data_IF_714020737690
#
_entry.id   IF_714020737690
#
_cell.length_a   1.000
_cell.length_b   1.000
_cell.length_c   1.000
_cell.angle_alpha   90.00
_cell.angle_beta   90.00
_cell.angle_gamma   90.00
#
_symmetry.space_group_name_H-M   'P 1'
#
loop_
_entity.id
_entity.type
_entity.pdbx_description
1 polymer ?
#
# COMPACT_ATOMS: atom_id res chain seq x y z
N UNK A 1 10.36 -67.87 23.11
CA UNK A 1 9.41 -66.94 23.13
C UNK A 1 9.86 -65.26 23.49
N UNK A 2 11.37 -65.16 22.58
CA UNK A 2 11.90 -64.01 22.54
C UNK A 2 11.59 -62.91 21.48
N UNK A 3 11.06 -64.15 20.41
CA UNK A 3 11.19 -63.07 18.97
C UNK A 3 10.03 -61.79 18.84
N UNK A 4 8.99 -62.27 19.60
CA UNK A 4 7.86 -61.46 19.18
C UNK A 4 8.24 -60.16 19.66
N UNK A 5 8.55 -60.02 20.97
CA UNK A 5 9.49 -59.14 21.94
C UNK A 5 10.26 -58.18 21.12
N UNK A 6 11.21 -58.78 20.95
CA UNK A 6 12.16 -58.13 19.97
C UNK A 6 12.00 -57.23 18.71
N UNK A 7 10.74 -58.10 17.86
CA UNK A 7 10.24 -57.76 16.54
C UNK A 7 9.39 -56.70 16.75
N UNK A 8 8.71 -56.07 18.58
CA UNK A 8 7.75 -54.94 18.70
C UNK A 8 9.05 -54.10 19.53
N UNK A 9 10.01 -54.27 19.92
CA UNK A 9 10.96 -53.38 19.99
C UNK A 9 12.05 -52.25 18.98
N UNK A 10 12.27 -53.65 18.08
CA UNK A 10 12.69 -52.85 16.77
C UNK A 10 11.81 -51.55 15.65
N UNK A 11 10.30 -52.39 15.72
CA UNK A 11 9.58 -51.45 15.27
C UNK A 11 9.41 -50.19 15.75
N UNK A 12 9.01 -50.03 17.44
CA UNK A 12 8.90 -48.92 18.44
C UNK A 12 10.24 -48.52 17.90
N UNK A 13 11.68 -48.39 17.93
CA UNK A 13 12.73 -47.97 17.56
C UNK A 13 13.00 -47.35 15.84
N UNK A 14 12.19 -47.91 15.32
CA UNK A 14 12.18 -47.23 13.66
C UNK A 14 11.29 -46.66 13.29
N UNK A 15 9.64 -46.32 14.28
CA UNK A 15 8.91 -45.55 14.63
C UNK A 15 9.44 -44.12 15.17
N UNK A 16 10.14 -44.15 16.07
CA UNK A 16 11.04 -43.41 17.17
C UNK A 16 11.90 -42.73 15.84
N UNK A 17 12.74 -43.04 15.23
CA UNK A 17 13.82 -42.63 14.67
C UNK A 17 12.96 -41.97 12.96
N UNK A 18 12.11 -42.44 12.91
CA UNK A 18 10.82 -41.62 11.65
C UNK A 18 10.73 -40.46 12.31
N UNK A 19 9.90 -40.75 12.97
CA UNK A 19 9.09 -39.20 14.16
C UNK A 19 10.71 -38.64 14.09
N UNK A 20 11.54 -38.54 14.77
CA UNK A 20 12.22 -37.61 15.18
C UNK A 20 13.51 -36.93 13.70
N UNK A 21 13.48 -37.53 12.75
CA UNK A 21 13.68 -37.08 11.37
C UNK A 21 12.60 -36.50 10.96
N UNK A 22 11.45 -36.48 11.06
CA UNK A 22 10.44 -35.66 10.77
C UNK A 22 10.51 -34.65 11.50
N UNK A 23 10.29 -34.65 12.91
CA UNK A 23 10.37 -33.12 13.88
C UNK A 23 11.92 -32.50 13.63
N UNK A 24 13.13 -33.17 13.08
CA UNK A 24 13.97 -32.11 12.52
C UNK A 24 14.05 -31.58 11.18
N UNK A 25 13.36 -32.08 10.36
CA UNK A 25 12.90 -31.86 9.02
C UNK A 25 12.24 -30.80 9.28
N UNK A 26 10.83 -30.62 10.26
CA UNK A 26 10.17 -29.80 10.58
C UNK A 26 10.70 -28.16 11.01
N UNK A 27 11.32 -28.84 12.19
CA UNK A 27 12.72 -27.53 12.71
C UNK A 27 13.11 -26.71 11.53
N UNK A 28 13.96 -27.48 10.45
CA UNK A 28 14.75 -26.93 9.55
C UNK A 28 14.09 -26.28 8.72
N UNK A 29 12.69 -26.75 8.39
CA UNK A 29 11.66 -26.19 7.58
C UNK A 29 11.28 -24.37 8.04
N UNK A 30 10.86 -24.65 9.70
CA UNK A 30 10.19 -23.79 9.89
C UNK A 30 11.67 -22.43 9.82
N UNK A 31 12.86 -23.06 10.48
CA UNK A 31 13.59 -22.44 10.40
C UNK A 31 14.02 -21.16 9.04
N UNK A 32 14.20 -22.07 7.96
CA UNK A 32 14.38 -21.49 6.60
C UNK A 32 13.07 -20.59 6.10
N UNK A 33 11.73 -20.85 6.53
CA UNK A 33 10.52 -20.30 6.34
C UNK A 33 10.62 -18.52 7.07
N UNK A 34 11.21 -18.66 8.38
CA UNK A 34 11.31 -17.68 9.30
C UNK A 34 11.92 -16.55 8.24
N UNK A 35 13.58 -17.20 8.27
CA UNK A 35 14.74 -16.43 7.17
C UNK A 35 14.39 -16.13 6.25
N UNK A 36 13.67 -16.68 5.14
CA UNK A 36 13.02 -16.23 4.15
C UNK A 36 12.44 -15.23 4.25
N UNK A 37 11.07 -15.18 5.45
CA UNK A 37 10.23 -14.05 5.56
C UNK A 37 10.60 -12.72 5.92
N UNK A 38 12.18 -12.94 7.15
CA UNK A 38 12.25 -12.00 7.42
C UNK A 38 13.41 -11.37 6.68
N UNK A 39 14.12 -11.65 5.52
CA UNK A 39 14.63 -11.55 4.62
C UNK A 39 13.68 -10.59 3.45
N UNK A 40 12.73 -11.37 3.55
CA UNK A 40 11.87 -10.60 2.60
C UNK A 40 10.87 -9.06 2.66
N UNK A 41 10.96 -9.32 4.54
CA UNK A 41 9.88 -8.61 4.94
C UNK A 41 10.58 -7.51 5.33
N UNK A 42 12.00 -7.39 5.56
CA UNK A 42 13.04 -6.06 5.85
C UNK A 42 13.42 -5.42 4.38
N UNK A 43 12.75 -5.93 2.86
CA UNK A 43 13.04 -5.62 1.70
C UNK A 43 12.11 -5.11 1.19
N UNK A 44 11.14 -5.86 1.20
CA UNK A 44 9.99 -5.43 0.34
C UNK A 44 9.04 -4.53 1.08
N UNK A 45 8.57 -5.01 2.32
CA UNK A 45 7.62 -4.26 3.22
C UNK A 45 8.14 -2.63 3.72
N UNK A 46 9.79 -2.07 3.94
CA UNK A 46 9.92 -1.00 4.21
C UNK A 46 9.47 0.29 2.54
N UNK A 47 9.84 -0.43 1.70
CA UNK A 47 9.61 0.10 -0.41
C UNK A 47 7.91 0.29 -0.20
N UNK A 48 7.07 -1.03 0.09
CA UNK A 48 5.94 -0.94 -0.01
C UNK A 48 5.60 0.51 0.76
N UNK A 49 5.59 0.14 1.78
CA UNK A 49 5.32 1.40 2.91
C UNK A 49 5.37 2.67 2.68
N UNK A 50 6.82 2.58 2.07
CA UNK A 50 6.99 4.41 1.45
C UNK A 50 6.32 4.37 0.13
N UNK A 51 6.23 3.49 -0.71
CA UNK A 51 5.18 4.02 -1.69
C UNK A 51 3.65 3.96 -1.50
N UNK A 52 3.51 3.67 -0.47
CA UNK A 52 1.97 3.72 0.24
C UNK A 52 1.88 5.07 0.79
N UNK A 53 2.88 5.59 1.61
CA UNK A 53 3.13 6.62 2.63
C UNK A 53 3.30 8.02 1.60
N UNK A 54 3.72 7.92 0.74
CA UNK A 54 3.74 8.87 -0.59
C UNK A 54 2.07 8.99 -1.20
N UNK A 55 1.68 7.73 -1.20
CA UNK A 55 0.48 7.75 -2.44
C UNK A 55 -0.70 8.31 -1.05
N UNK A 56 -0.11 8.09 0.08
CA UNK A 56 -1.58 9.22 0.95
C UNK A 56 -1.46 10.20 1.37
N UNK A 57 0.10 10.55 1.24
CA UNK A 57 0.52 11.85 1.43
C UNK A 57 -0.22 12.89 0.44
N UNK A 58 0.18 12.63 -0.98
CA UNK A 58 -0.48 13.47 -2.56
C UNK A 58 -1.87 13.64 -2.37
N UNK A 59 -2.71 12.81 -1.90
CA UNK A 59 -3.81 12.10 -2.12
C UNK A 59 -4.66 13.21 -0.57
N UNK A 60 -3.87 13.46 0.56
CA UNK A 60 -4.34 14.49 1.26
C UNK A 60 -3.81 15.50 1.45
N UNK A 61 -2.83 15.51 1.19
CA UNK A 61 -2.23 17.33 1.30
C UNK A 61 -2.75 17.94 0.55
N UNK A 62 -4.16 17.78 -0.29
CA UNK A 62 -4.96 19.07 -0.79
C UNK A 62 -5.41 19.73 0.21
N UNK A 63 -5.86 18.93 1.14
CA UNK A 63 -6.67 19.49 2.39
C UNK A 63 -5.98 20.91 2.96
N UNK A 64 -4.79 20.22 3.21
CA UNK A 64 -3.76 21.64 3.56
C UNK A 64 -3.23 22.48 2.84
N UNK A 65 -3.16 22.47 1.73
CA UNK A 65 -2.91 23.10 0.59
C UNK A 65 -4.29 24.25 0.19
N UNK A 66 -5.33 23.61 0.65
CA UNK A 66 -6.32 24.54 1.41
C UNK A 66 -6.84 25.76 1.96
N UNK A 67 -6.25 25.25 3.04
CA UNK A 67 -6.01 26.07 4.31
C UNK A 67 -4.52 27.09 4.00
N UNK A 68 -3.86 27.18 3.73
CA UNK A 68 -2.84 27.71 2.68
C UNK A 68 -3.13 28.46 2.04
N UNK A 69 -3.99 28.82 1.69
CA UNK A 69 -4.97 29.44 0.49
C UNK A 69 -5.24 29.45 -0.63
N UNK A 70 -5.25 27.92 -1.83
CA UNK A 70 -5.08 27.24 -2.87
C UNK A 70 -6.69 27.50 -3.48
N UNK A 71 -7.64 27.75 -2.86
CA UNK A 71 -8.79 28.01 -2.76
C UNK A 71 -8.65 29.77 -3.07
N UNK A 72 -7.80 30.23 -2.30
CA UNK A 72 -8.09 32.29 -2.66
C UNK A 72 -7.11 32.38 -3.89
N UNK A 73 -5.85 31.41 -4.44
CA UNK A 73 -5.03 31.98 -4.93
C UNK A 73 -5.54 31.11 -6.86
N UNK A 74 -6.46 30.14 -6.59
CA UNK A 74 -7.20 29.34 -7.92
C UNK A 74 -8.26 30.29 -7.99
N UNK A 75 -9.25 30.83 -7.64
CA UNK A 75 -10.13 31.86 -7.51
C UNK A 75 -11.38 30.45 -7.43
N UNK A 76 -11.40 29.52 -6.78
CA UNK A 76 -12.17 28.43 -7.40
C UNK A 76 -13.18 28.51 -5.88
N UNK A 77 -14.22 28.23 -5.97
CA UNK A 77 -15.35 27.70 -4.79
C UNK A 77 -15.13 26.58 -4.12
N UNK A 78 -15.98 26.61 -2.93
CA UNK A 78 -16.12 24.86 -1.93
C UNK A 78 -16.26 24.04 -2.49
N UNK A 79 -17.89 24.25 -3.82
CA UNK A 79 -18.16 23.33 -4.60
C UNK A 79 -17.04 22.72 -5.55
N UNK A 80 -16.54 23.67 -6.09
CA UNK A 80 -15.49 23.52 -7.40
C UNK A 80 -14.00 22.96 -6.72
N UNK A 81 -14.03 22.88 -5.35
CA UNK A 81 -12.86 22.46 -4.48
C UNK A 81 -13.07 21.04 -4.51
N UNK A 82 -14.29 20.57 -4.23
CA UNK A 82 -14.87 19.06 -4.06
C UNK A 82 -14.77 18.75 -5.00
N UNK A 83 -15.67 18.80 -6.26
CA UNK A 83 -15.69 18.30 -7.54
C UNK A 83 -14.26 17.99 -8.14
N UNK A 84 -13.20 18.96 -8.25
CA UNK A 84 -11.73 18.15 -8.15
C UNK A 84 -11.44 16.77 -7.77
N UNK A 85 -11.73 17.01 -6.13
CA UNK A 85 -11.49 15.95 -5.10
C UNK A 85 -12.23 14.44 -5.68
N UNK A 86 -13.83 14.86 -6.11
CA UNK A 86 -14.68 13.71 -6.36
C UNK A 86 -14.08 13.30 -8.11
N UNK A 87 -13.83 14.02 -8.67
CA UNK A 87 -13.34 13.65 -10.11
C UNK A 87 -11.95 13.09 -10.11
N UNK A 88 -10.53 13.02 -9.08
CA UNK A 88 -9.63 12.26 -8.25
C UNK A 88 -10.29 11.04 -8.56
N UNK A 89 -11.65 10.68 -7.25
CA UNK A 89 -11.61 9.39 -7.12
C UNK A 89 -12.80 8.58 -8.46
N UNK A 90 -12.82 9.02 -8.63
CA UNK A 90 -14.01 8.57 -10.24
C UNK A 90 -13.28 7.83 -11.43
N UNK A 91 -11.75 8.36 -11.60
CA UNK A 91 -10.89 8.23 -12.26
C UNK A 91 -9.98 7.35 -11.79
N UNK A 92 -9.78 7.54 -10.80
CA UNK A 92 -8.88 6.35 -9.79
C UNK A 92 -9.68 5.15 -9.91
N UNK A 93 -11.25 4.65 -9.76
CA UNK A 93 -11.66 3.39 -9.80
C UNK A 93 -11.53 3.11 -11.14
N UNK A 94 -11.58 4.06 -12.17
CA UNK A 94 -12.10 3.70 -13.77
C UNK A 94 -10.50 2.80 -14.03
N UNK A 95 -9.59 3.26 -13.47
CA UNK A 95 -8.06 3.08 -13.72
C UNK A 95 -7.61 1.51 -12.73
N UNK A 96 -8.25 1.19 -11.97
CA UNK A 96 -7.71 0.21 -10.83
C UNK A 96 -7.85 -1.23 -11.48
N UNK A 97 -8.69 -1.37 -12.42
CA UNK A 97 -9.17 -2.46 -12.99
C UNK A 97 -8.42 -2.53 -15.01
N UNK A 98 -8.33 -2.12 -15.81
CA UNK A 98 -7.37 -1.68 -16.51
C UNK A 98 -6.09 -1.95 -16.22
N UNK A 99 -5.43 -1.15 -15.01
CA UNK A 99 -4.14 -1.59 -14.32
C UNK A 99 -4.10 -2.56 -14.27
N UNK A 100 -5.07 -3.05 -13.43
CA UNK A 100 -4.18 -4.93 -12.83
C UNK A 100 -3.79 -5.85 -13.92
N UNK A 101 -5.35 -5.64 -14.99
CA UNK A 101 -5.14 -6.46 -15.88
C UNK A 101 -3.25 -6.09 -16.78
N UNK A 102 -3.17 -4.99 -16.98
CA UNK A 102 -1.98 -4.98 -17.48
C UNK A 102 -0.84 -5.36 -16.57
N UNK A 103 -1.19 -5.22 -14.90
CA UNK A 103 0.12 -6.03 -14.07
C UNK A 103 0.13 -7.61 -14.28
N UNK A 104 -0.71 -7.83 -14.99
CA UNK A 104 -0.32 -9.58 -15.14
C UNK A 104 0.11 -9.83 -16.38
N UNK A 105 0.22 -9.04 -17.25
CA UNK A 105 1.50 -8.70 -18.42
C UNK A 105 2.84 -8.46 -18.41
N UNK A 106 2.64 -7.21 -17.45
CA UNK A 106 4.51 -6.53 -16.86
C UNK A 106 4.76 -6.77 -15.95
N UNK A 107 5.86 -7.40 -16.27
CA UNK A 107 6.44 -7.22 -14.57
C UNK A 107 6.41 -6.28 -13.49
N UNK A 108 5.76 -6.96 -12.28
CA UNK A 108 5.79 -5.94 -11.48
C UNK A 108 6.60 -4.70 -10.31
N UNK A 109 7.36 -5.25 -10.93
CA UNK A 109 8.96 -4.92 -10.68
C UNK A 109 9.10 -3.22 -11.48
N UNK A 110 8.58 -3.45 -12.54
CA UNK A 110 8.68 -2.36 -13.83
C UNK A 110 7.72 -1.69 -13.71
N UNK A 111 6.21 -1.85 -12.99
CA UNK A 111 4.66 -1.43 -13.29
C UNK A 111 4.71 -0.51 -11.84
N UNK A 112 5.09 -0.88 -11.10
CA UNK A 112 4.70 -0.24 -9.61
C UNK A 112 5.61 0.58 -9.58
N UNK A 113 7.22 1.06 -9.91
CA UNK A 113 7.37 2.23 -10.34
C UNK A 113 7.20 2.92 -11.19
N UNK A 114 7.24 2.58 -12.44
CA UNK A 114 6.57 3.62 -13.51
C UNK A 114 5.28 3.93 -13.04
N UNK A 115 4.58 3.35 -11.99
CA UNK A 115 3.31 4.11 -11.97
C UNK A 115 3.74 5.57 -10.98
N UNK A 116 4.16 4.83 -10.08
CA UNK A 116 5.29 5.97 -9.29
C UNK A 116 5.68 7.38 -9.93
N UNK A 117 6.53 7.16 -10.65
CA UNK A 117 7.43 7.88 -11.43
C UNK A 117 6.12 9.05 -11.90
N UNK A 118 5.32 8.37 -13.02
CA UNK A 118 4.19 8.65 -13.69
C UNK A 118 3.02 10.10 -12.27
N UNK A 119 2.52 8.76 -11.51
CA UNK A 119 1.90 9.90 -10.79
C UNK A 119 2.50 10.80 -10.02
N UNK A 120 3.94 10.99 -9.79
CA UNK A 120 4.82 11.82 -8.95
C UNK A 120 4.78 12.92 -9.75
N UNK A 121 5.11 12.88 -11.04
CA UNK A 121 5.31 13.74 -11.92
C UNK A 121 3.88 14.84 -12.27
N UNK A 122 2.96 13.67 -11.96
CA UNK A 122 1.44 14.96 -12.32
C UNK A 122 0.82 15.56 -11.21
N UNK A 123 1.20 14.40 -9.69
CA UNK A 123 1.84 15.80 -8.20
C UNK A 123 2.71 16.66 -8.74
N UNK A 124 3.35 16.79 -9.22
CA UNK A 124 4.55 18.10 -9.23
C UNK A 124 3.49 19.16 -9.91
N UNK A 125 2.93 18.44 -11.14
CA UNK A 125 2.05 19.49 -12.09
C UNK A 125 1.10 20.26 -11.53
N UNK A 126 0.55 19.19 -10.36
CA UNK A 126 -0.63 20.42 -9.57
C UNK A 126 -0.16 21.53 -9.19
N UNK A 127 1.45 21.41 -8.41
CA UNK A 127 2.05 22.94 -8.34
C UNK A 127 1.58 24.08 -8.89
N UNK A 128 1.83 23.85 -10.20
CA UNK A 128 1.82 24.94 -11.56
C UNK A 128 0.43 25.21 -12.08
N UNK A 129 -0.99 24.67 -11.81
CA UNK A 129 -2.13 25.02 -11.67
C UNK A 129 -2.50 26.57 -11.09
N UNK A 130 -3.53 26.79 -12.55
CA UNK A 130 -3.73 28.60 -12.47
C UNK A 130 -5.19 28.63 -12.30
N UNK A 131 -6.15 27.50 -12.33
CA UNK A 131 -7.45 27.58 -12.05
C UNK A 131 -8.22 26.68 -12.14
N UNK A 132 -9.46 26.73 -12.22
CA UNK A 132 -10.55 25.44 -11.65
C UNK A 132 -10.43 24.12 -13.13
N UNK A 133 -10.04 24.98 -14.21
CA UNK A 133 -10.14 23.58 -15.39
C UNK A 133 -9.02 22.59 -14.95
N UNK A 134 -7.63 23.90 -15.60
CA UNK A 134 -6.28 23.19 -14.58
C UNK A 134 -6.26 22.13 -13.59
N UNK A 135 -7.00 22.36 -12.30
CA UNK A 135 -6.94 21.52 -11.20
C UNK A 135 -7.71 20.55 -11.38
N UNK A 136 -8.74 20.36 -12.00
CA UNK A 136 -9.84 19.12 -12.31
C UNK A 136 -8.86 18.56 -13.14
N UNK A 137 -8.38 18.78 -14.53
CA UNK A 137 -7.78 18.32 -15.34
C UNK A 137 -6.34 17.36 -15.00
N UNK A 138 -5.54 18.11 -13.97
CA UNK A 138 -4.71 17.32 -13.12
C UNK A 138 -4.93 16.40 -12.45
N UNK A 139 -6.07 16.58 -11.55
CA UNK A 139 -6.31 15.66 -10.59
C UNK A 139 -7.31 14.30 -11.36
N UNK A 140 -7.53 14.53 -12.61
CA UNK A 140 -8.24 13.59 -13.16
C UNK A 140 -6.96 12.82 -13.81
N UNK A 141 -6.49 12.97 -13.99
CA UNK A 141 -4.97 12.39 -14.14
C UNK A 141 -4.20 11.95 -13.83
N UNK A 142 -3.89 12.85 -12.47
CA UNK A 142 -3.57 12.05 -11.21
C UNK A 142 -4.19 10.59 -10.72
N UNK A 143 -5.68 10.75 -10.94
CA UNK A 143 -6.44 9.53 -10.59
C UNK A 143 -6.26 8.05 -11.56
N UNK A 144 -6.22 8.83 -12.67
CA UNK A 144 -5.45 7.51 -14.07
C UNK A 144 -4.34 6.72 -13.17
N UNK A 145 -3.05 7.48 -12.39
CA UNK A 145 -1.90 7.32 -12.58
C UNK A 145 -1.52 6.41 -11.30
N UNK A 146 -2.67 7.08 -10.26
CA UNK A 146 -2.10 6.59 -9.02
C UNK A 146 -3.62 5.11 -8.84
N UNK A 147 -4.04 5.12 -9.84
CA UNK A 147 -5.54 3.98 -9.05
C UNK A 147 -4.62 2.53 -8.89
N UNK A 148 -3.75 2.19 -10.24
CA UNK A 148 -2.43 1.07 -10.05
C UNK A 148 -2.28 0.31 -8.89
N UNK A 149 -1.94 1.77 -7.74
CA UNK A 149 -0.73 0.79 -6.81
C UNK A 149 -1.24 -0.17 -5.63
N UNK A 150 -2.42 0.38 -5.54
CA UNK A 150 -2.85 -0.86 -4.50
C UNK A 150 -3.19 -1.58 -4.55
N UNK A 151 -3.65 -2.25 -5.44
CA UNK A 151 -4.28 -3.76 -6.29
C UNK A 151 -2.87 -4.68 -7.26
N UNK A 152 -1.96 -3.34 -7.02
CA UNK A 152 -1.08 -4.04 -7.59
C UNK A 152 0.17 -4.12 -6.96
N UNK A 153 0.43 -3.63 -5.77
CA UNK A 153 0.75 -4.36 -4.45
C UNK A 153 0.41 -5.60 -4.08
N UNK A 154 -0.56 -5.15 -3.62
CA UNK A 154 -1.23 -6.75 -3.14
C UNK A 154 -1.40 -7.79 -4.19
N UNK A 155 -1.15 -8.02 -5.49
CA UNK A 155 -0.88 -8.65 -6.34
C UNK A 155 0.23 -9.02 -6.27
N UNK A 156 0.84 -7.89 -6.00
CA UNK A 156 3.13 -8.63 -5.74
C UNK A 156 3.58 -8.90 -4.48
N UNK A 157 2.61 -8.85 -3.76
CA UNK A 157 2.86 -9.27 -2.23
C UNK A 157 2.20 -11.03 -2.42
N UNK A 158 1.25 -11.06 -3.01
CA UNK A 158 0.47 -12.63 -3.15
C UNK A 158 1.55 -13.01 -4.04
N UNK A 159 2.42 -12.97 -4.81
CA UNK A 159 3.33 -13.51 -5.15
C UNK A 159 4.54 -14.14 -4.71
N UNK A 160 4.72 -13.41 -3.14
CA UNK A 160 5.78 -13.97 -2.31
C UNK A 160 5.36 -14.03 -1.31
N UNK A 161 4.54 -14.03 -0.54
CA UNK A 161 3.56 -14.51 0.92
C UNK A 161 2.81 -15.22 0.58
N UNK A 162 2.51 -16.34 1.52
CA UNK A 162 1.30 -17.29 1.71
C UNK A 162 0.25 -16.52 2.34
N UNK A 163 -1.10 -17.15 1.87
CA UNK A 163 -2.59 -16.00 2.23
C UNK A 163 -2.40 -15.81 3.80
N UNK A 164 -2.15 -16.99 4.53
CA UNK A 164 -2.29 -16.35 6.30
C UNK A 164 -0.87 -15.32 6.51
N UNK A 165 -0.01 -15.22 5.62
CA UNK A 165 1.04 -14.15 6.32
C UNK A 165 0.42 -12.94 5.48
N UNK A 166 -0.27 -12.95 4.40
CA UNK A 166 -0.39 -11.82 3.56
C UNK A 166 -1.23 -10.80 4.21
N UNK A 167 -2.41 -11.23 5.00
CA UNK A 167 -3.19 -10.29 5.61
C UNK A 167 -2.34 -9.62 7.04
N UNK A 168 -1.41 -10.05 7.42
CA UNK A 168 -0.67 -9.43 8.30
C UNK A 168 0.52 -8.35 7.66
N UNK A 169 0.51 -8.49 6.70
CA UNK A 169 1.81 -7.69 5.71
C UNK A 169 0.96 -6.50 5.12
N UNK A 170 -0.21 -6.78 4.75
CA UNK A 170 -1.17 -5.85 4.33
C UNK A 170 -1.49 -4.55 5.29
N UNK A 171 -2.29 -5.26 6.81
CA UNK A 171 -1.97 -4.52 7.91
C UNK A 171 -0.73 -3.96 8.02
N UNK A 172 0.64 -4.19 7.95
CA UNK A 172 1.58 -3.70 8.91
C UNK A 172 1.99 -2.39 7.87
N UNK A 173 1.45 -2.44 6.10
CA UNK A 173 2.37 -1.33 5.08
C UNK A 173 0.66 -0.62 5.38
N UNK A 174 -0.37 -0.89 5.93
CA UNK A 174 -1.50 -0.01 5.67
C UNK A 174 -1.22 1.40 7.39
N UNK A 175 -0.58 0.52 8.00
CA UNK A 175 -0.09 1.79 8.95
C UNK A 175 0.53 2.87 8.43
N UNK A 176 1.18 2.95 7.28
CA UNK A 176 2.03 3.86 6.70
C UNK A 176 0.58 4.93 6.06
N UNK A 177 -0.32 4.87 6.10
CA UNK A 177 -1.62 5.63 6.12
C UNK A 177 -1.82 6.76 7.07
N UNK A 178 -2.02 6.03 8.21
CA UNK A 178 -1.80 6.68 9.41
C UNK A 178 -0.33 7.79 9.92
N UNK A 179 0.84 7.15 9.08
CA UNK A 179 1.78 7.47 9.55
C UNK A 179 1.84 9.22 9.00
N UNK A 180 1.45 8.76 7.05
CA UNK A 180 1.50 9.82 6.23
C UNK A 180 0.39 10.95 7.00
N UNK A 181 -0.32 10.59 7.56
CA UNK A 181 -1.61 11.67 8.16
C UNK A 181 -0.67 12.84 8.89
N UNK A 182 0.19 12.14 9.57
CA UNK A 182 1.17 12.80 11.21
C UNK A 182 2.67 13.95 9.79
N UNK A 183 2.88 12.89 8.63
CA UNK A 183 3.76 13.82 8.09
C UNK A 183 3.17 14.71 7.14
N UNK A 184 1.95 15.13 7.01
CA UNK A 184 1.71 15.75 5.73
C UNK A 184 1.33 17.19 6.45
N UNK A 185 0.86 17.17 7.83
CA UNK A 185 0.67 18.03 8.39
C UNK A 185 2.05 18.73 8.93
N UNK A 186 3.18 18.05 9.12
CA UNK A 186 4.56 18.63 9.41
C UNK A 186 5.38 18.93 8.05
N UNK A 187 5.05 18.53 7.23
CA UNK A 187 5.49 19.10 5.63
C UNK A 187 5.14 19.99 5.17
N UNK A 188 3.46 19.92 5.55
CA UNK A 188 2.61 21.28 4.70
C UNK A 188 3.33 22.73 5.37
N UNK A 189 3.43 22.85 6.57
CA UNK A 189 4.00 23.30 7.43
C UNK A 189 5.02 23.86 7.47
N UNK A 190 6.32 23.20 7.23
CA UNK A 190 8.14 22.82 6.87
C UNK A 190 7.95 23.66 5.36
N UNK A 191 6.76 23.29 4.64
CA UNK A 191 7.08 23.41 3.36
C UNK A 191 6.40 25.16 2.91
N UNK A 192 5.42 25.14 3.42
CA UNK A 192 4.94 26.59 3.65
C UNK A 192 5.38 27.77 4.14
N UNK A 193 6.62 27.48 5.02
CA UNK A 193 7.94 28.11 5.56
C UNK A 193 8.81 28.82 4.44
N UNK A 194 9.08 28.02 3.06
CA UNK A 194 9.54 28.15 2.33
C UNK A 194 9.51 29.80 1.47
N UNK A 195 7.72 29.99 1.70
CA UNK A 195 6.87 31.71 0.89
C UNK A 195 6.98 31.51 0.08
N UNK A 196 6.71 33.06 -0.47
CA UNK A 196 6.73 32.98 -1.81
C UNK A 196 8.22 33.63 -3.08
N UNK A 197 8.84 32.21 -2.20
CA UNK A 197 10.28 32.04 -3.37
C UNK A 197 10.15 32.36 -3.93
N UNK A 198 11.12 32.09 -5.52
CA UNK A 198 10.83 32.13 -7.08
C UNK A 198 9.16 32.50 -7.50
N UNK A 199 8.26 33.56 -6.98
CA UNK A 199 7.20 33.75 -7.63
C UNK A 199 5.85 32.86 -7.67
N UNK A 200 6.44 31.93 -6.39
CA UNK A 200 4.94 30.59 -6.21
C UNK A 200 4.61 30.49 -4.89
N UNK A 201 3.67 30.47 -4.81
CA UNK A 201 2.68 30.31 -3.33
C UNK A 201 3.23 29.07 -2.52
N UNK A 202 2.96 29.24 -1.13
CA UNK A 202 3.71 28.46 -0.60
C UNK A 202 3.00 26.95 -0.27
N UNK A 203 2.04 27.30 -1.03
CA UNK A 203 1.13 25.79 -1.41
C UNK A 203 1.30 25.11 -2.30
N UNK A 204 2.57 25.70 -3.32
CA UNK A 204 2.84 25.34 -4.66
C UNK A 204 3.86 24.47 -4.59
N UNK A 205 4.45 24.95 -3.12
CA UNK A 205 6.15 23.76 -3.15
C UNK A 205 5.46 22.30 -2.31
N UNK A 206 4.80 22.47 -1.88
CA UNK A 206 3.87 21.59 -1.13
C UNK A 206 3.98 19.99 -2.18
N UNK A 207 3.14 20.38 -3.27
CA UNK A 207 3.14 19.38 -4.43
C UNK A 207 4.20 19.35 -5.15
N UNK A 208 5.21 20.01 -5.43
CA UNK A 208 6.43 20.02 -6.12
C UNK A 208 7.58 19.33 -5.17
N UNK A 209 7.59 19.46 -3.99
CA UNK A 209 8.58 18.67 -3.15
C UNK A 209 7.90 17.28 -3.00
N UNK A 210 7.11 17.08 -2.79
CA UNK A 210 6.59 15.95 -2.54
C UNK A 210 6.15 15.40 -3.50
N UNK A 211 5.75 15.31 -4.89
CA UNK A 211 6.15 15.27 -6.65
C UNK A 211 7.34 14.32 -6.64
N UNK A 212 8.70 15.35 -6.62
CA UNK A 212 9.92 15.26 -6.29
C UNK A 212 10.30 13.82 -5.55
N UNK A 213 9.62 13.72 -4.33
CA UNK A 213 9.84 12.85 -3.41
C UNK A 213 9.47 11.32 -3.17
N UNK A 214 8.12 11.51 -4.24
CA UNK A 214 7.32 10.29 -4.92
C UNK A 214 8.24 9.72 -5.93
N UNK A 215 8.67 10.68 -7.05
CA UNK A 215 9.49 9.83 -7.85
C UNK A 215 10.92 9.15 -7.35
N UNK A 216 11.40 9.81 -6.50
CA UNK A 216 12.46 9.48 -6.03
C UNK A 216 12.33 8.22 -4.98
N UNK A 217 11.30 7.93 -4.83
CA UNK A 217 10.55 6.30 -3.38
C UNK A 217 10.36 5.47 -5.25
N UNK A 218 9.66 6.04 -6.32
CA UNK A 218 9.69 5.23 -7.32
C UNK A 218 11.39 4.72 -7.52
N UNK A 219 12.32 5.54 -8.09
CA UNK A 219 13.24 5.19 -8.32
C UNK A 219 13.88 3.90 -7.33
N UNK A 220 13.63 4.15 -5.85
CA UNK A 220 14.07 3.03 -5.04
C UNK A 220 13.45 1.73 -5.19
N UNK A 221 11.96 2.04 -5.27
CA UNK A 221 11.03 1.10 -5.70
C UNK A 221 12.16 -0.04 -6.70
N UNK A 222 12.34 0.41 -7.86
CA UNK A 222 12.72 -0.36 -8.82
C UNK A 222 13.77 -0.90 -8.86
N UNK A 223 15.35 -0.19 -7.87
CA UNK A 223 16.13 -0.83 -7.47
C UNK A 223 16.22 -2.07 -6.75
N UNK A 224 15.37 -1.78 -5.73
CA UNK A 224 14.37 -2.28 -4.34
C UNK A 224 13.75 -3.78 -4.65
N UNK A 225 12.73 -3.74 -5.31
CA UNK A 225 12.20 -4.96 -5.15
C UNK A 225 11.98 -6.00 -6.34
N UNK A 226 12.30 -6.72 -5.94
CA UNK A 226 13.01 -8.06 -6.50
C UNK A 226 11.42 -8.65 -7.68
N UNK A 227 11.52 -9.30 -8.66
CA UNK A 227 10.22 -9.46 -9.26
C UNK A 227 9.86 -10.84 -9.04
N UNK A 228 10.64 -11.61 -8.46
CA UNK A 228 9.96 -13.18 -7.72
C UNK A 228 10.39 -13.43 -6.90
N UNK A 229 10.22 -14.55 -6.19
CA UNK A 229 11.18 -15.28 -4.54
C UNK A 229 12.80 -15.94 -5.46
N UNK A 230 12.43 -16.37 -7.19
CA UNK A 230 13.34 -16.80 -7.99
C UNK A 230 14.27 -16.04 -8.65
N UNK A 231 14.21 -14.51 -8.30
CA UNK A 231 15.12 -13.33 -8.87
C UNK A 231 15.36 -12.30 -7.55
N UNK A 232 14.82 -13.08 -6.54
CA UNK A 232 15.78 -12.12 -5.50
C UNK A 232 17.21 -12.25 -5.50
N UNK A 233 17.73 -11.56 -5.47
CA UNK A 233 19.15 -10.95 -5.19
C UNK A 233 19.68 -11.62 -4.14
N UNK A 234 19.20 -11.41 -2.67
CA UNK A 234 19.24 -11.85 -1.15
C UNK A 234 19.15 -13.38 -1.09
N UNK A 235 18.47 -13.75 -1.46
CA UNK A 235 18.31 -15.00 -0.91
C UNK A 235 19.38 -16.27 -1.68
N UNK A 236 19.75 -17.17 -0.55
CA UNK A 236 20.66 -18.27 -0.78
C UNK A 236 19.96 -19.50 -1.93
N UNK A 237 20.61 -19.98 -2.46
CA UNK A 237 19.78 -21.00 -3.23
C UNK A 237 19.13 -22.04 -2.74
N UNK A 238 19.63 -22.36 -1.91
CA UNK A 238 18.73 -23.21 -0.76
C UNK A 238 17.37 -22.78 0.14
N UNK A 239 17.53 -20.91 0.26
CA UNK A 239 16.26 -20.66 0.83
C UNK A 239 15.19 -19.86 -0.54
N UNK A 240 16.03 -19.96 -1.76
CA UNK A 240 14.78 -19.89 -2.89
C UNK A 240 14.83 -20.62 -3.55
N UNK A 241 14.92 -21.96 -3.74
CA UNK A 241 14.40 -22.80 -3.84
C UNK A 241 13.39 -23.68 -2.49
N UNK A 242 13.14 -23.12 -1.47
CA UNK A 242 12.44 -23.38 -0.23
C UNK A 242 11.42 -22.41 -0.64
N UNK A 243 11.43 -21.13 -0.78
CA UNK A 243 10.59 -20.34 -1.14
C UNK A 243 9.55 -20.57 -2.16
N UNK A 244 10.32 -21.24 -3.11
CA UNK A 244 9.31 -21.58 -4.39
C UNK A 244 8.45 -22.78 -3.98
N UNK A 245 9.15 -23.68 -3.39
CA UNK A 245 8.53 -25.04 -3.05
C UNK A 245 7.60 -24.73 -1.62
N UNK A 246 7.48 -23.85 -1.11
CA UNK A 246 6.68 -23.37 0.19
C UNK A 246 5.27 -22.83 -0.94
N UNK A 247 5.77 -21.88 -1.89
CA UNK A 247 4.69 -21.35 -2.56
C UNK A 247 3.70 -22.22 -3.50
N UNK A 248 4.60 -23.47 -3.65
CA UNK A 248 4.07 -24.55 -4.52
C UNK A 248 3.29 -25.30 -3.96
N UNK A 249 3.77 -25.62 -2.46
CA UNK A 249 3.35 -26.50 -1.72
C UNK A 249 2.25 -26.63 -0.83
N UNK A 250 1.97 -25.72 -0.36
CA UNK A 250 0.35 -24.70 -0.65
C UNK A 250 -0.52 -24.77 -1.05
N UNK A 251 -0.88 -26.12 -1.20
CA UNK A 251 -1.90 -27.08 -2.42
C UNK A 251 -3.69 -26.59 -1.40
N UNK A 252 -3.54 -25.60 -1.67
CA UNK A 252 -5.27 -24.65 -1.81
C UNK A 252 -5.50 -25.17 -2.87
N UNK A 253 -6.00 -25.63 -4.44
CA UNK A 253 -5.90 -25.50 -5.73
C UNK A 253 -6.25 -24.19 -6.07
N UNK A 254 -6.29 -22.97 -5.95
CA UNK A 254 -6.67 -21.76 -5.82
C UNK A 254 -5.82 -20.53 -6.00
N UNK A 255 -4.80 -20.77 -5.87
CA UNK A 255 -3.84 -19.68 -5.58
C UNK A 255 -2.03 -20.15 -6.80
N UNK A 256 -2.02 -20.77 -7.59
CA UNK A 256 -1.41 -21.10 -8.02
C UNK A 256 -0.89 -19.76 -9.44
N UNK A 257 0.20 -18.64 -9.13
CA UNK A 257 0.51 -17.73 -10.26
C UNK A 257 1.32 -18.35 -11.28
N UNK A 258 1.11 -19.53 -11.52
CA UNK A 258 1.75 -20.23 -12.91
C UNK A 258 0.63 -20.62 -13.67
N UNK A 259 -0.79 -20.80 -13.17
CA UNK A 259 -2.16 -20.93 -13.44
C UNK A 259 -2.82 -19.77 -14.01
N UNK A 260 -2.93 -18.56 -12.43
CA UNK A 260 -3.36 -17.08 -12.69
C UNK A 260 -3.12 -16.50 -14.29
N UNK A 261 -1.37 -16.82 -14.79
CA UNK A 261 -1.24 -16.36 -15.44
C UNK A 261 -1.50 -17.10 -17.01
N UNK A 262 -1.84 -18.31 -16.65
CA UNK A 262 -2.23 -18.72 -18.42
C UNK A 262 -4.16 -19.05 -18.08
N UNK A 263 -4.52 -18.68 -16.82
CA UNK A 263 -5.90 -18.28 -16.92
C UNK A 263 -6.40 -17.32 -17.70
N UNK A 264 -7.24 -17.50 -18.79
CA UNK A 264 -7.82 -16.76 -19.86
C UNK A 264 -9.02 -16.04 -19.15
N UNK A 265 -8.87 -14.51 -19.06
CA UNK A 265 -9.78 -13.87 -18.62
C UNK A 265 -11.34 -14.13 -18.92
N UNK A 266 -12.69 -14.53 -18.15
CA UNK A 266 -13.71 -15.26 -18.77
C UNK A 266 -14.77 -14.20 -18.08
N UNK A 267 -15.56 -13.51 -18.59
CA UNK A 267 -16.68 -13.26 -18.28
C UNK A 267 -18.22 -13.79 -17.36
N UNK A 268 -17.81 -15.05 -17.09
CA UNK A 268 -18.40 -16.08 -16.59
C UNK A 268 -18.33 -15.29 -14.91
N UNK A 269 -16.53 -15.56 -15.01
CA UNK A 269 -16.49 -15.28 -13.10
C UNK A 269 -16.51 -13.57 -12.89
N UNK A 270 -16.54 -12.60 -13.82
CA UNK A 270 -17.16 -11.43 -13.11
C UNK A 270 -18.47 -11.46 -13.09
N UNK A 271 -19.37 -11.98 -13.73
CA UNK A 271 -20.87 -11.90 -13.76
C UNK A 271 -21.22 -12.66 -12.31
N UNK A 272 -20.63 -13.83 -11.94
CA UNK A 272 -20.27 -14.98 -10.54
C UNK A 272 -19.64 -13.42 -9.76
N UNK A 273 -18.82 -13.06 -9.96
CA UNK A 273 -18.12 -11.80 -8.63
C UNK A 273 -19.11 -10.99 -8.28
N UNK A 274 -19.79 -10.32 -9.69
CA UNK A 274 -21.11 -9.13 -9.49
C UNK A 274 -22.30 -9.37 -8.80
N UNK A 275 -22.37 -10.73 -8.93
CA UNK A 275 -23.84 -11.61 -8.19
C UNK A 275 -23.72 -12.06 -7.15
N UNK A 276 -21.92 -11.91 -6.39
CA UNK A 276 -21.67 -12.43 -5.30
C UNK A 276 -22.37 -11.69 -4.27
N UNK A 277 -23.40 -12.33 -3.41
CA UNK A 277 -23.90 -11.48 -2.44
C UNK A 277 -22.78 -11.53 -0.80
N UNK A 278 -21.89 -12.47 -1.09
CA UNK A 278 -20.65 -11.99 0.05
C UNK A 278 -19.57 -10.96 -0.63
N UNK A 279 -19.65 -10.47 -2.07
CA UNK A 279 -18.89 -9.38 -2.58
C UNK A 279 -19.50 -8.04 -1.88
N UNK A 280 -21.20 -8.02 -2.12
CA UNK A 280 -21.96 -6.98 -1.70
C UNK A 280 -21.82 -6.49 0.19
N UNK A 281 -21.87 -7.66 0.68
CA UNK A 281 -21.57 -6.88 1.78
C UNK A 281 -20.70 -6.92 2.71
N UNK A 282 -19.19 -7.46 2.08
CA UNK A 282 -17.85 -6.96 2.46
C UNK A 282 -18.07 -5.79 1.60
N UNK A 283 -18.16 -5.05 0.84
CA UNK A 283 -17.92 -3.95 -0.21
C UNK A 283 -18.61 -2.91 0.72
N UNK A 284 -19.65 -3.45 1.13
CA UNK A 284 -20.41 -2.11 1.92
C UNK A 284 -19.98 -1.92 3.17
N UNK A 285 -19.52 -2.82 4.04
CA UNK A 285 -18.39 -3.23 5.10
C UNK A 285 -17.14 -2.09 5.19
N UNK A 286 -16.70 -2.31 4.13
CA UNK A 286 -15.50 -1.84 3.74
C UNK A 286 -15.66 -0.33 3.19
N UNK A 287 -16.69 0.21 2.36
CA UNK A 287 -17.32 1.60 1.92
C UNK A 287 -17.50 1.85 3.41
N UNK A 288 -18.31 1.61 4.51
CA UNK A 288 -18.48 2.09 5.51
C UNK A 288 -17.39 2.69 6.15
N UNK A 289 -16.08 1.64 6.52
CA UNK A 289 -15.01 1.94 7.06
C UNK A 289 -14.69 3.22 6.52
N UNK A 290 -14.60 2.89 5.22
CA UNK A 290 -13.43 4.07 4.43
C UNK A 290 -14.00 5.46 4.30
N UNK A 291 -15.32 5.74 4.43
CA UNK A 291 -15.97 6.83 4.28
C UNK A 291 -15.68 7.46 5.56
N UNK A 292 -15.31 7.01 7.04
CA UNK A 292 -14.90 7.66 7.67
C UNK A 292 -13.32 8.34 7.53
N UNK A 293 -12.33 7.02 7.43
CA UNK A 293 -11.09 7.38 7.12
C UNK A 293 -10.87 8.63 6.49
N UNK A 294 -11.48 8.61 5.15
CA UNK A 294 -11.17 9.66 3.97
C UNK A 294 -11.78 10.98 4.32
N UNK A 295 -13.03 10.67 5.31
CA UNK A 295 -13.71 12.17 5.27
C UNK A 295 -12.71 12.85 6.93
N UNK A 296 -11.98 11.89 7.58
CA UNK A 296 -11.13 12.44 8.56
C UNK A 296 -10.10 13.11 7.87
N UNK A 297 -9.41 12.18 6.74
CA UNK A 297 -8.08 12.51 5.86
C UNK A 297 -8.26 13.63 4.97
N UNK A 298 -9.40 14.27 4.54
CA UNK A 298 -9.18 15.68 3.74
C UNK A 298 -9.91 16.74 4.70
N UNK A 299 -10.68 16.33 5.47
CA UNK A 299 -10.99 17.85 6.23
C UNK A 299 -10.87 17.72 7.28
N UNK A 300 -9.87 17.27 7.97
CA UNK A 300 -9.46 17.20 9.33
C UNK A 300 -8.73 18.34 9.17
N UNK A 301 -7.94 19.12 8.82
CA UNK A 301 -6.98 20.36 8.69
C UNK A 301 -8.39 21.41 8.26
N UNK A 302 -9.50 21.37 7.55
CA UNK A 302 -10.40 22.34 7.72
C UNK A 302 -11.31 22.22 9.13
N UNK A 303 -11.34 21.41 9.54
CA UNK A 303 -12.36 21.61 11.03
C UNK A 303 -11.47 21.73 12.16
N UNK A 304 -10.15 21.54 12.22
CA UNK A 304 -8.92 22.26 13.30
C UNK A 304 -9.16 23.96 12.87
N UNK A 305 -9.45 23.86 11.82
CA UNK A 305 -9.09 25.64 11.38
C UNK A 305 -10.22 25.99 11.75
N UNK A 306 -11.90 25.38 11.68
CA UNK A 306 -13.09 25.89 12.22
C UNK A 306 -13.39 25.57 13.57
N UNK A 307 -12.74 24.96 14.19
CA UNK A 307 -12.67 25.01 16.02
C UNK A 307 -12.14 26.33 16.28
N UNK A 308 -11.89 27.19 15.58
CA UNK A 308 -10.58 28.53 15.89
C UNK A 308 -10.33 28.48 17.19
N UNK A 309 -9.51 26.81 17.36
CA UNK A 309 -8.52 26.60 18.28
C UNK A 309 -6.61 27.16 17.64
N UNK A 310 -6.59 27.41 16.53
CA UNK A 310 -4.87 28.02 16.05
C UNK A 310 -5.81 29.43 15.27
N UNK A 311 -4.54 30.08 15.97
CA UNK A 311 -4.11 31.36 15.77
C UNK A 311 -4.05 32.07 13.74
N UNK A 312 -3.37 30.99 13.47
CA UNK A 312 -2.61 30.53 12.13
C UNK A 312 -2.51 29.45 11.13
N UNK A 313 -2.78 29.64 10.11
CA UNK A 313 -2.64 28.50 9.22
C UNK A 313 -1.63 27.00 9.58
N UNK A 314 -0.35 28.42 10.07
CA UNK A 314 0.82 26.94 10.21
C UNK A 314 0.75 26.33 11.71
N UNK A 315 -0.43 26.82 12.37
CA UNK A 315 -0.33 26.61 13.82
C UNK A 315 -1.50 25.28 13.47
N UNK A 316 -2.55 25.65 12.25
CA UNK A 316 -3.20 24.49 12.08
C UNK A 316 -3.22 22.91 11.85
N UNK A 317 -1.73 23.31 10.82
CA UNK A 317 -1.59 22.10 10.38
C UNK A 317 -0.44 21.45 11.51
N UNK A 318 -0.08 22.22 12.46
CA UNK A 318 0.50 21.07 13.78
C UNK A 318 -0.59 20.66 14.84
N UNK A 319 -1.44 21.09 15.05
CA UNK A 319 -2.69 20.36 15.64
C UNK A 319 -3.40 19.84 14.60
N UNK A 320 -3.34 19.48 13.79
CA UNK A 320 -4.03 17.62 12.49
C UNK A 320 -2.60 16.85 12.95
N UNK A 321 -1.68 16.98 13.65
CA UNK A 321 -0.34 15.74 13.84
C UNK A 321 -0.84 14.79 14.81
N UNK A 322 -1.53 15.61 15.73
CA UNK A 322 -1.82 15.41 17.42
C UNK A 322 -2.35 13.75 16.95
N UNK A 323 -4.01 13.92 16.35
CA UNK A 323 -4.72 12.85 15.94
C UNK A 323 -4.14 11.58 15.52
N UNK A 324 -3.07 11.88 14.66
CA UNK A 324 -2.41 11.15 13.51
C UNK A 324 -1.10 10.45 14.51
N UNK A 325 -0.52 11.20 15.35
CA UNK A 325 0.65 11.12 16.15
C UNK A 325 -0.03 9.63 17.26
N UNK A 326 -1.27 9.91 17.85
CA UNK A 326 -1.89 9.17 18.86
C UNK A 326 -2.31 7.81 17.82
N UNK A 327 -2.83 7.88 16.80
CA UNK A 327 -3.63 6.77 16.19
C UNK A 327 -2.22 6.10 16.00
N UNK A 328 -0.83 6.34 15.52
CA UNK A 328 -0.02 5.64 14.71
C UNK A 328 0.21 4.44 15.22
N UNK A 329 0.82 4.95 16.86
CA UNK A 329 1.22 3.82 18.06
C UNK A 329 0.20 2.71 18.34
N UNK A 330 -1.26 3.16 18.26
CA UNK A 330 -2.41 2.75 19.07
C UNK A 330 -2.36 1.47 17.14
N UNK A 331 -2.19 1.39 16.45
CA UNK A 331 -2.30 1.01 15.71
C UNK A 331 -1.72 -0.10 15.37
N UNK A 332 -0.15 0.27 15.53
CA UNK A 332 1.15 -0.74 15.51
C UNK A 332 0.81 -1.44 16.97
N UNK A 333 0.25 -1.18 17.56
CA UNK A 333 0.31 -2.09 19.02
C UNK A 333 -1.19 -3.33 18.95
N UNK A 334 -2.35 -2.48 17.83
CA UNK A 334 -3.47 -3.60 17.70
C UNK A 334 -3.28 -4.49 16.94
N UNK A 335 -2.53 -4.18 16.00
CA UNK A 335 -2.42 -4.41 14.98
C UNK A 335 -1.87 -6.48 15.18
N UNK A 336 -0.76 -6.59 15.84
CA UNK A 336 -0.41 -8.09 15.99
C UNK A 336 -1.35 -8.65 16.59
N UNK A 337 -1.98 -8.12 17.65
CA UNK A 337 -2.91 -8.76 18.87
C UNK A 337 -4.57 -9.14 18.09
N UNK A 338 -4.53 -8.39 17.15
CA UNK A 338 -5.76 -8.67 16.16
C UNK A 338 -5.92 -9.83 15.08
N UNK A 339 -4.32 -10.46 15.02
CA UNK A 339 -4.25 -11.10 13.89
C UNK A 339 -3.49 -12.52 14.50
N UNK A 340 -2.98 -12.65 15.68
CA UNK A 340 -2.35 -13.83 16.54
C UNK A 340 -3.93 -14.28 17.34
#
# INVERSE_FOLDING_TARGET
MNTKSDSEMEAKAEHAELNAKDHEARRRREHLTRRVLLKTDTRVLPVLALLFLCSFLDRTNVGNAKIIGLEKDLGISDLQYTQGLAVFYATYIASELPSNLVLKKVSPKIWLPCLTAAWGLVTMCLGFVRGYASFVAVRAVLGVTEGGLLPGMVLYLSGLYTRGELALRIGIFYTAASLSGAFGGLLARGLSAIGPRGGLEGWRWIFIIEGLLTIAAGAIAFLALPNSPATARYLTEEEREWAMKRLAGNGDDRFDLAREREERFQWSEVRRGVFNVQVWLSSTAYFAILSGLYSFGLFLPTIVNDMHIANNANETQLWTVIPYAVATPVTGVSLPRLLL
#
